data_IF_972647812833
#
_entry.id   IF_972647812833
#
_cell.length_a   1.000
_cell.length_b   1.000
_cell.length_c   1.000
_cell.angle_alpha   90.00
_cell.angle_beta   90.00
_cell.angle_gamma   90.00
#
_symmetry.space_group_name_H-M   'P 1'
#
loop_
_entity.id
_entity.type
_entity.pdbx_description
1 polymer ?
#
# COMPACT_ATOMS: atom_id res chain seq x y z
N UNK A 1 -30.41 -5.75 11.93
CA UNK A 1 -30.02 -4.78 10.50
C UNK A 1 -29.42 -6.03 9.50
N UNK A 2 -30.25 -5.84 8.46
CA UNK A 2 -29.91 -6.27 6.93
C UNK A 2 -28.54 -6.16 6.74
N UNK A 3 -27.45 -6.83 7.00
CA UNK A 3 -26.34 -7.45 5.90
C UNK A 3 -26.12 -6.52 4.74
N UNK A 4 -25.71 -5.72 4.61
CA UNK A 4 -25.66 -4.64 3.15
C UNK A 4 -24.29 -5.67 2.42
N UNK A 5 -25.00 -6.41 1.42
CA UNK A 5 -23.94 -7.36 0.91
C UNK A 5 -23.37 -6.36 -0.20
N UNK A 6 -22.39 -6.41 -0.52
CA UNK A 6 -21.33 -5.40 -1.55
C UNK A 6 -20.80 -6.67 -2.51
N UNK A 7 -21.69 -6.81 -3.60
CA UNK A 7 -21.31 -7.48 -4.41
C UNK A 7 -20.18 -7.33 -5.70
N UNK A 8 -20.42 -5.99 -5.63
CA UNK A 8 -19.48 -4.98 -6.44
C UNK A 8 -17.53 -5.76 -6.05
N UNK A 9 -17.43 -6.38 -6.90
CA UNK A 9 -15.59 -6.70 -5.62
C UNK A 9 -14.61 -5.74 -6.95
N UNK A 10 -13.30 -5.02 -6.45
CA UNK A 10 -12.60 -4.46 -7.24
C UNK A 10 -12.21 -5.42 -8.24
N UNK A 11 -12.01 -5.21 -9.68
CA UNK A 11 -11.47 -6.08 -10.82
C UNK A 11 -10.90 -5.12 -11.83
N UNK A 12 -9.24 -5.44 -11.56
CA UNK A 12 -8.31 -4.97 -12.14
C UNK A 12 -8.23 -5.74 -13.71
N UNK A 13 -8.08 -5.05 -14.47
CA UNK A 13 -7.88 -6.10 -15.83
C UNK A 13 -6.20 -6.94 -15.83
N UNK A 14 -6.26 -8.09 -17.02
CA UNK A 14 -5.36 -8.99 -16.79
C UNK A 14 -3.87 -8.62 -18.08
N UNK A 15 -3.99 -7.93 -17.92
CA UNK A 15 -3.05 -6.71 -19.22
C UNK A 15 -1.83 -6.40 -18.41
N UNK A 16 -1.79 -6.14 -16.72
CA UNK A 16 -0.52 -5.57 -16.69
C UNK A 16 0.81 -6.73 -17.00
N UNK A 17 1.92 -6.44 -17.82
CA UNK A 17 3.19 -7.02 -17.99
C UNK A 17 3.73 -7.33 -16.48
N UNK A 18 4.09 -6.88 -15.95
CA UNK A 18 4.67 -6.88 -14.35
C UNK A 18 4.15 -8.12 -13.33
N UNK A 19 3.03 -8.45 -13.79
CA UNK A 19 2.82 -9.68 -12.70
C UNK A 19 2.63 -10.61 -13.56
N UNK A 20 2.17 -10.51 -14.87
CA UNK A 20 2.14 -11.35 -15.84
C UNK A 20 3.74 -12.04 -15.86
N UNK A 21 4.81 -11.39 -15.89
CA UNK A 21 5.88 -12.30 -15.88
C UNK A 21 6.71 -12.94 -14.64
N UNK A 22 6.30 -12.69 -13.34
CA UNK A 22 6.13 -13.44 -11.98
C UNK A 22 5.61 -14.07 -12.13
N UNK A 23 6.33 -15.35 -11.39
CA UNK A 23 5.81 -16.75 -11.55
C UNK A 23 4.50 -16.63 -10.71
N UNK A 24 3.43 -17.85 -10.75
CA UNK A 24 2.07 -17.75 -10.42
C UNK A 24 2.24 -17.50 -8.86
N UNK A 25 1.52 -16.37 -8.05
CA UNK A 25 0.98 -16.18 -6.72
C UNK A 25 -0.20 -17.12 -6.30
N UNK A 26 0.81 -17.80 -5.08
CA UNK A 26 -0.64 -17.98 -4.12
C UNK A 26 -1.94 -17.01 -3.44
N UNK A 27 -2.57 -17.24 -3.56
CA UNK A 27 -3.41 -16.17 -2.56
C UNK A 27 -3.33 -17.10 -1.14
N UNK A 28 -4.11 -16.17 -0.42
CA UNK A 28 -4.48 -16.18 0.66
C UNK A 28 -5.56 -16.81 1.19
N UNK A 29 -6.06 -17.89 1.59
CA UNK A 29 -7.35 -18.33 2.17
C UNK A 29 -8.20 -16.67 2.31
N UNK A 30 -9.25 -17.13 1.93
CA UNK A 30 -10.38 -16.12 2.14
C UNK A 30 -10.61 -16.05 3.83
N UNK A 31 -11.01 -14.51 4.56
CA UNK A 31 -11.32 -14.62 6.07
C UNK A 31 -12.92 -15.25 5.78
N UNK A 32 -12.97 -16.44 7.03
CA UNK A 32 -14.34 -16.82 7.12
C UNK A 32 -15.04 -16.32 9.00
N UNK A 33 -16.23 -16.48 9.06
CA UNK A 33 -16.37 -16.04 10.08
C UNK A 33 -15.75 -14.69 11.06
N UNK A 34 -16.66 -14.51 11.87
CA UNK A 34 -16.28 -13.30 13.02
C UNK A 34 -14.96 -13.76 13.52
N UNK A 35 -13.89 -12.30 13.19
CA UNK A 35 -12.73 -12.77 14.04
C UNK A 35 -12.36 -11.00 14.49
N UNK A 36 -11.61 -11.55 15.62
CA UNK A 36 -11.51 -9.85 16.38
C UNK A 36 -10.11 -9.87 16.62
N UNK A 37 -9.81 -8.72 16.01
CA UNK A 37 -8.31 -8.18 15.99
C UNK A 37 -7.83 -7.60 16.64
N UNK A 38 -6.94 -6.84 16.82
CA UNK A 38 -6.38 -5.18 17.73
C UNK A 38 -6.11 -4.40 16.78
N UNK A 39 -5.59 -4.72 15.34
CA UNK A 39 -6.04 -3.82 14.35
C UNK A 39 -6.12 -4.59 13.14
N UNK A 40 -7.14 -3.50 12.06
CA UNK A 40 -7.31 -4.26 10.77
C UNK A 40 -6.92 -3.04 9.77
N UNK A 41 -6.22 -3.88 8.85
CA UNK A 41 -5.51 -2.92 7.81
C UNK A 41 -6.16 -3.44 6.38
N UNK A 42 -6.65 -2.48 5.78
CA UNK A 42 -7.34 -3.31 4.42
C UNK A 42 -6.62 -2.70 3.44
N UNK A 43 -6.09 -3.00 2.31
CA UNK A 43 -5.73 -3.20 0.64
C UNK A 43 -4.10 -3.80 1.68
N UNK A 44 -3.72 -4.83 0.40
CA UNK A 44 -2.28 -5.38 0.66
C UNK A 44 -1.37 -4.88 -0.40
N UNK A 45 -1.72 -3.53 -0.30
CA UNK A 45 -0.58 -2.94 -1.08
C UNK A 45 0.89 -2.11 -0.64
N UNK A 46 1.37 -1.75 -1.27
CA UNK A 46 2.59 -0.77 -0.30
C UNK A 46 2.16 -0.26 0.82
N UNK A 47 1.17 0.83 1.25
CA UNK A 47 0.91 1.27 2.36
C UNK A 47 0.78 0.23 3.48
N UNK A 48 -0.35 -0.69 2.87
CA UNK A 48 -1.16 -1.39 3.87
C UNK A 48 -0.15 -2.50 4.27
N UNK A 49 0.63 -3.01 3.75
CA UNK A 49 1.82 -3.86 3.68
C UNK A 49 2.91 -3.29 4.73
N UNK A 50 3.18 -1.97 4.79
CA UNK A 50 4.52 -1.26 5.33
C UNK A 50 3.34 -1.05 6.80
N UNK A 51 2.21 -0.19 6.65
CA UNK A 51 1.43 -0.13 7.90
C UNK A 51 1.41 -1.20 9.58
N UNK A 52 0.69 -2.61 8.33
CA UNK A 52 1.20 -3.96 9.14
C UNK A 52 2.62 -4.41 9.63
N UNK A 53 3.42 -4.24 8.94
CA UNK A 53 4.65 -4.67 9.10
C UNK A 53 4.95 -3.41 10.30
N UNK A 54 4.82 -1.96 10.45
CA UNK A 54 4.74 -1.61 11.36
C UNK A 54 4.47 -1.44 12.65
N UNK A 55 2.90 -2.05 12.69
CA UNK A 55 2.30 -2.59 13.32
C UNK A 55 2.87 -3.94 14.00
N UNK A 56 3.05 -4.86 13.67
CA UNK A 56 3.68 -5.78 13.88
C UNK A 56 5.45 -5.98 15.00
N UNK A 57 6.11 -4.42 14.23
CA UNK A 57 7.13 -4.30 15.15
C UNK A 57 6.85 -3.18 16.37
N UNK A 58 6.01 -2.27 15.85
CA UNK A 58 5.70 -1.57 17.74
C UNK A 58 4.75 -2.25 18.96
N UNK A 59 3.90 -3.44 18.19
CA UNK A 59 3.03 -3.95 18.85
C UNK A 59 3.07 -5.89 18.60
N UNK A 60 4.15 -6.42 19.20
CA UNK A 60 4.32 -7.73 18.71
C UNK A 60 3.45 -9.19 19.62
N UNK A 61 2.30 -8.01 20.60
CA UNK A 61 1.72 -9.07 20.67
C UNK A 61 0.44 -8.86 20.51
N UNK A 62 0.30 -7.82 19.21
CA UNK A 62 -0.85 -7.60 18.81
C UNK A 62 -1.29 -8.37 17.91
N UNK A 63 -2.56 -8.19 17.94
CA UNK A 63 -3.12 -9.31 16.19
C UNK A 63 -3.44 -9.11 15.37
N UNK A 64 -2.86 -8.51 14.40
CA UNK A 64 -3.38 -7.83 13.17
C UNK A 64 -3.96 -8.47 11.94
N UNK A 65 -5.03 -8.45 11.53
CA UNK A 65 -5.81 -8.93 10.46
C UNK A 65 -4.85 -7.75 9.20
N UNK A 66 -4.60 -8.34 8.40
CA UNK A 66 -4.54 -7.66 6.78
C UNK A 66 -5.85 -8.20 5.43
N UNK A 67 -6.31 -7.50 5.33
CA UNK A 67 -7.48 -8.20 4.53
C UNK A 67 -7.33 -7.31 2.65
N UNK A 68 -7.68 -8.24 1.63
CA UNK A 68 -7.50 -7.38 0.43
C UNK A 68 -8.04 -8.50 -0.57
N UNK A 69 -8.68 -7.76 -1.50
CA UNK A 69 -10.06 -8.05 -1.95
C UNK A 69 -9.40 -8.55 -3.35
N UNK A 70 -8.44 -8.78 -3.96
CA UNK A 70 -7.82 -9.27 -4.54
C UNK A 70 -6.56 -10.34 -4.10
N UNK A 71 -5.31 -10.65 -4.88
CA UNK A 71 -3.94 -10.93 -4.27
C UNK A 71 -3.70 -9.49 -3.71
N UNK A 72 -2.72 -9.80 -2.69
CA UNK A 72 -1.54 -9.07 -2.30
C UNK A 72 -0.61 -8.53 -3.46
N UNK A 73 -0.57 -6.85 -3.74
CA UNK A 73 -0.17 -6.22 -4.63
C UNK A 73 -0.88 -6.51 -5.73
N UNK A 74 -2.12 -6.81 -6.03
CA UNK A 74 -2.71 -6.65 -7.32
C UNK A 74 -3.18 -5.42 -7.80
N UNK A 75 -3.36 -4.41 -7.00
CA UNK A 75 -4.22 -3.07 -6.85
C UNK A 75 -2.61 -1.82 -7.66
N UNK A 76 -2.93 -0.88 -7.92
CA UNK A 76 -1.86 -0.28 -8.26
C UNK A 76 -0.77 -0.17 -7.64
N UNK A 77 -0.16 -0.58 -6.31
CA UNK A 77 0.88 -1.07 -6.04
C UNK A 77 2.01 -1.83 -6.99
N UNK A 78 1.18 -2.91 -7.69
CA UNK A 78 1.95 -3.31 -8.51
C UNK A 78 2.18 -3.09 -10.57
N UNK A 79 1.13 -2.33 -10.13
CA UNK A 79 1.01 -1.41 -11.93
C UNK A 79 1.11 -0.14 -11.87
N UNK A 80 2.23 0.37 -11.40
CA UNK A 80 2.71 1.55 -11.28
C UNK A 80 4.09 1.47 -12.51
N UNK A 81 4.87 3.24 -12.40
CA UNK A 81 5.52 2.48 -13.80
C UNK A 81 7.44 2.63 -13.25
N UNK A 82 7.11 2.17 -11.62
CA UNK A 82 8.61 1.67 -11.19
C UNK A 82 9.11 2.18 -10.59
N UNK A 83 8.86 3.54 -11.13
CA UNK A 83 9.89 4.75 -10.29
C UNK A 83 10.29 5.04 -9.03
N UNK A 84 11.19 4.63 -8.37
CA UNK A 84 11.61 4.89 -6.90
C UNK A 84 12.55 6.11 -7.11
N UNK A 85 11.92 7.31 -6.55
CA UNK A 85 12.71 8.91 -6.34
C UNK A 85 12.53 9.19 -5.18
N UNK A 86 13.61 9.52 -5.03
CA UNK A 86 14.00 10.06 -3.41
C UNK A 86 13.26 11.89 -3.31
N UNK A 87 13.62 12.39 -4.42
CA UNK A 87 12.64 13.81 -4.84
C UNK A 87 11.38 13.91 -6.05
N UNK A 88 10.58 14.84 -6.19
CA UNK A 88 9.83 15.15 -7.31
C UNK A 88 10.62 15.90 -7.68
N UNK A 89 10.35 16.02 -9.12
CA UNK A 89 10.78 17.15 -9.99
C UNK A 89 10.46 18.64 -9.41
N UNK A 90 11.09 19.71 -8.83
CA UNK A 90 10.89 20.66 -8.39
C UNK A 90 9.87 20.96 -9.53
N UNK A 91 8.50 21.60 -8.98
CA UNK A 91 7.81 22.48 -10.05
C UNK A 91 8.10 23.29 -10.75
N UNK A 92 9.53 24.53 -9.79
CA UNK A 92 10.33 25.15 -10.33
C UNK A 92 11.02 24.94 -11.69
N UNK A 93 10.57 24.02 -12.16
CA UNK A 93 11.66 23.22 -13.81
C UNK A 93 13.43 24.03 -13.89
N UNK A 94 14.29 23.66 -13.31
CA UNK A 94 15.20 24.45 -13.52
C UNK A 94 15.38 26.10 -12.98
N UNK A 95 14.78 26.38 -11.98
CA UNK A 95 14.63 27.53 -11.36
C UNK A 95 14.58 27.86 -10.02
N UNK A 96 14.99 28.67 -8.90
CA UNK A 96 15.30 28.60 -7.61
C UNK A 96 13.38 29.21 -7.26
N UNK A 97 12.40 28.59 -7.51
CA UNK A 97 11.07 29.12 -7.33
C UNK A 97 11.02 28.52 -6.27
N UNK A 98 10.13 28.76 -5.25
CA UNK A 98 9.53 27.69 -4.09
C UNK A 98 10.04 27.14 -3.01
N UNK A 99 11.50 27.20 -2.64
CA UNK A 99 12.37 26.41 -2.43
C UNK A 99 11.66 26.04 -1.00
N UNK A 100 11.20 26.99 -0.35
CA UNK A 100 10.39 26.82 1.21
C UNK A 100 9.64 25.34 0.79
N UNK A 101 8.39 25.44 -0.23
CA UNK A 101 7.87 24.41 -0.27
C UNK A 101 8.12 23.17 -0.67
N UNK A 102 9.58 22.99 -2.02
CA UNK A 102 10.25 21.86 -1.79
C UNK A 102 10.59 21.27 -0.49
N UNK A 103 11.19 21.99 0.38
CA UNK A 103 11.80 21.65 1.32
C UNK A 103 10.90 21.15 2.52
N UNK A 104 9.89 21.21 2.92
CA UNK A 104 8.67 21.32 3.00
C UNK A 104 8.83 19.72 2.99
N UNK A 105 8.60 19.64 1.56
CA UNK A 105 7.58 18.01 0.84
C UNK A 105 9.11 17.47 0.87
N UNK A 106 10.24 17.84 0.99
CA UNK A 106 11.48 16.95 1.18
C UNK A 106 11.38 16.38 2.81
N UNK A 107 11.27 17.53 3.65
CA UNK A 107 11.36 16.63 4.73
C UNK A 107 10.65 15.73 5.04
N UNK A 108 8.90 15.65 4.74
CA UNK A 108 7.94 14.86 5.00
C UNK A 108 8.38 13.72 4.58
N UNK A 109 9.30 13.54 3.00
CA UNK A 109 10.03 12.23 2.15
C UNK A 109 10.95 11.82 3.17
N UNK A 110 11.84 12.46 3.72
CA UNK A 110 12.85 12.31 4.61
C UNK A 110 12.59 11.52 5.87
N UNK A 111 11.79 12.14 6.59
CA UNK A 111 11.09 11.75 7.65
C UNK A 111 10.80 9.75 7.54
N UNK A 112 9.80 10.17 6.10
CA UNK A 112 9.37 8.90 5.67
C UNK A 112 10.59 7.58 5.78
N UNK A 113 11.43 7.68 5.06
CA UNK A 113 12.49 7.00 4.96
C UNK A 113 13.01 6.56 6.23
N UNK A 114 13.46 7.69 7.18
CA UNK A 114 14.15 7.45 8.26
C UNK A 114 13.63 6.92 9.28
N UNK A 115 11.76 6.36 9.21
CA UNK A 115 11.28 5.79 10.02
C UNK A 115 10.99 4.41 9.65
N UNK A 116 11.99 3.74 8.87
CA UNK A 116 11.89 2.38 8.60
C UNK A 116 13.14 1.50 8.75
#
# INVERSE_FOLDING_TARGET
MAAKIISTLPKNDNSCGWIKQLPSRQSRPYLSGEQHADWVVLGAGYTGLAAARQLSILHPQSRIILLEGQNAGEGSSARNSGFLVDSILNEGHFSASNLEEYRKKYDIKHAGVEAV
#
